data_IF_910184435325
#
_entry.id   IF_910184435325
#
_cell.length_a   1.000
_cell.length_b   1.000
_cell.length_c   1.000
_cell.angle_alpha   90.00
_cell.angle_beta   90.00
_cell.angle_gamma   90.00
#
_symmetry.space_group_name_H-M   'P 1'
#
loop_
_entity.id
_entity.type
_entity.pdbx_description
1 polymer ?
#
# COMPACT_ATOMS: atom_id res chain seq x y z
N UNK A 1 -5.49 3.92 13.49
CA UNK A 1 -6.49 3.34 11.88
C UNK A 1 -6.54 4.35 11.23
N UNK A 2 -5.73 4.06 9.98
CA UNK A 2 -6.30 4.98 8.75
C UNK A 2 -6.81 4.00 7.63
N UNK A 3 -7.07 4.28 6.81
CA UNK A 3 -8.27 4.20 5.76
C UNK A 3 -7.11 3.95 4.29
N UNK A 4 -6.39 3.71 3.75
CA UNK A 4 -6.09 4.05 2.65
C UNK A 4 -6.63 3.24 1.21
N UNK A 5 -6.54 3.94 -0.06
CA UNK A 5 -6.88 3.33 -0.54
C UNK A 5 -5.49 2.85 -2.07
N UNK A 6 -5.49 1.42 -2.62
CA UNK A 6 -4.46 1.19 -3.65
C UNK A 6 -5.38 1.29 -4.66
N UNK A 7 -4.92 1.72 -5.88
CA UNK A 7 -5.18 1.63 -7.38
C UNK A 7 -4.48 1.16 -7.98
N UNK A 8 -4.76 -0.24 -8.71
CA UNK A 8 -4.19 -0.91 -9.86
C UNK A 8 -4.49 0.00 -11.10
N UNK A 9 -3.74 -0.45 -12.12
CA UNK A 9 -3.60 0.32 -13.66
C UNK A 9 -4.68 -0.20 -14.15
N UNK A 10 -4.82 -1.16 -13.68
CA UNK A 10 -6.37 -1.90 -14.51
C UNK A 10 -7.42 -1.59 -14.08
N UNK A 11 -7.47 -0.17 -13.15
CA UNK A 11 -8.59 0.13 -12.04
C UNK A 11 -9.35 -0.57 -10.98
N UNK A 12 -8.96 -1.79 -10.55
CA UNK A 12 -8.70 -2.30 -9.56
C UNK A 12 -8.91 -1.03 -8.34
N UNK A 13 -9.52 -1.40 -7.60
CA UNK A 13 -9.15 -0.49 -6.22
C UNK A 13 -9.33 -1.54 -4.78
N UNK A 14 -8.81 -1.32 -4.40
CA UNK A 14 -8.58 -1.95 -3.19
C UNK A 14 -8.67 -0.85 -1.87
N UNK A 15 -9.38 -0.80 -0.48
CA UNK A 15 -9.27 -0.49 0.39
C UNK A 15 -9.24 -1.04 1.69
N UNK A 16 -7.62 -0.59 1.95
CA UNK A 16 -7.12 -1.10 3.42
C UNK A 16 -7.08 -0.44 4.67
N UNK A 17 -7.24 -0.86 5.65
CA UNK A 17 -7.37 -0.39 7.21
C UNK A 17 -6.17 -0.92 7.68
N UNK A 18 -5.25 0.25 7.88
CA UNK A 18 -4.08 -0.22 8.59
C UNK A 18 -4.02 0.46 9.79
N UNK A 19 -2.24 0.65 10.62
CA UNK A 19 -2.25 1.74 11.48
C UNK A 19 -0.54 2.36 11.00
N UNK A 20 -0.73 3.55 11.17
CA UNK A 20 0.26 4.16 10.91
C UNK A 20 1.47 3.28 11.45
N UNK A 21 1.72 2.95 12.19
CA UNK A 21 2.88 2.68 13.13
C UNK A 21 3.36 1.12 11.96
N UNK A 22 2.44 0.60 11.21
CA UNK A 22 2.56 -0.46 10.24
C UNK A 22 3.87 -0.14 9.18
N UNK A 23 4.35 -1.21 8.78
CA UNK A 23 5.49 -0.81 7.67
C UNK A 23 4.85 -1.13 6.50
N UNK A 24 5.41 -0.45 5.77
CA UNK A 24 4.77 -0.49 4.06
C UNK A 24 5.01 -2.15 3.88
N UNK A 25 5.87 -3.24 4.26
CA UNK A 25 5.67 -4.52 4.03
C UNK A 25 4.57 -4.96 4.72
N UNK A 26 3.82 -4.90 5.92
CA UNK A 26 3.51 -5.57 6.26
C UNK A 26 1.19 -4.75 5.51
N UNK A 27 1.79 -3.67 4.68
CA UNK A 27 0.55 -2.97 4.58
C UNK A 27 0.48 -3.64 2.99
N UNK A 28 1.73 -4.36 2.22
CA UNK A 28 1.70 -4.98 1.09
C UNK A 28 0.70 -6.46 1.39
N UNK A 29 1.20 -7.23 2.88
CA UNK A 29 0.58 -8.69 3.11
C UNK A 29 -1.00 -8.10 3.30
N UNK A 30 -1.28 -6.73 3.73
CA UNK A 30 -2.77 -6.95 3.89
C UNK A 30 -3.27 -6.45 2.18
N UNK A 31 -2.68 -6.23 1.42
CA UNK A 31 -3.16 -5.80 0.07
C UNK A 31 -3.55 -7.60 -0.51
N UNK A 32 -2.21 -8.00 -0.42
CA UNK A 32 -2.04 -9.60 -0.94
C UNK A 32 -2.84 -10.14 -0.38
N UNK A 33 -3.22 -10.61 0.88
CA UNK A 33 -4.55 -11.28 1.06
C UNK A 33 -5.98 -10.52 0.94
N UNK A 34 -6.09 -9.48 0.63
CA UNK A 34 -7.55 -9.25 0.14
C UNK A 34 -7.23 -9.24 -1.80
N UNK A 35 -5.99 -9.17 -2.50
CA UNK A 35 -5.80 -9.24 -4.09
C UNK A 35 -5.83 -10.36 -4.45
N UNK A 36 -5.54 -11.52 -4.09
CA UNK A 36 -5.02 -12.86 -4.18
C UNK A 36 -3.65 -12.96 -4.66
N UNK A 37 -2.64 -11.95 -4.59
CA UNK A 37 -1.42 -11.72 -5.16
C UNK A 37 -0.59 -11.44 -4.11
N UNK A 38 0.90 -12.26 -4.74
CA UNK A 38 2.05 -12.26 -3.60
C UNK A 38 2.64 -11.19 -2.82
N UNK A 39 3.07 -10.55 -1.73
CA UNK A 39 3.18 -9.51 -1.32
C UNK A 39 4.76 -9.06 -1.80
N UNK A 40 5.44 -9.69 -2.46
CA UNK A 40 6.79 -9.73 -3.19
C UNK A 40 6.97 -8.92 -4.81
N UNK A 41 5.16 -9.48 -5.26
CA UNK A 41 5.05 -8.80 -6.56
C UNK A 41 4.30 -7.64 -6.54
N UNK A 42 4.05 -7.01 -5.39
CA UNK A 42 3.05 -5.87 -5.15
C UNK A 42 4.16 -4.67 -4.80
N UNK A 43 3.81 -3.71 -5.83
CA UNK A 43 5.02 -2.44 -5.66
C UNK A 43 3.78 -1.30 -5.66
N UNK A 44 4.22 -0.65 -4.55
CA UNK A 44 3.33 0.65 -3.78
C UNK A 44 3.92 1.80 -4.19
N UNK A 45 3.50 2.74 -5.36
CA UNK A 45 4.15 4.01 -5.64
C UNK A 45 3.05 5.54 -5.25
N UNK A 46 3.40 6.40 -5.11
CA UNK A 46 3.04 7.63 -5.06
C UNK A 46 3.54 8.52 -6.17
N UNK A 47 3.70 8.81 -7.43
CA UNK A 47 4.27 9.71 -8.28
C UNK A 47 5.56 9.05 -8.58
N UNK A 48 6.96 9.66 -8.20
CA UNK A 48 7.81 9.13 -8.78
C UNK A 48 8.55 8.01 -7.33
N UNK A 49 8.02 8.79 -6.41
CA UNK A 49 8.23 7.66 -4.76
C UNK A 49 7.86 6.08 -4.91
N UNK A 50 9.25 5.10 -4.58
CA UNK A 50 8.36 3.91 -4.59
C UNK A 50 9.13 3.56 -3.50
N UNK A 51 7.86 2.73 -2.45
CA UNK A 51 8.04 3.16 -1.18
C UNK A 51 8.92 1.79 -0.78
N UNK A 52 9.34 1.51 0.40
CA UNK A 52 10.33 0.67 1.05
C UNK A 52 9.68 -0.41 2.26
N UNK A 53 9.65 -1.56 2.26
CA UNK A 53 9.27 -2.69 3.05
C UNK A 53 9.30 -2.37 4.41
N UNK A 54 10.57 -1.51 5.11
CA UNK A 54 11.02 -1.16 6.26
C UNK A 54 10.61 -0.19 7.06
N UNK A 55 10.30 0.59 6.29
CA UNK A 55 9.98 2.11 6.93
C UNK A 55 8.60 2.31 7.10
N UNK A 56 8.38 2.75 7.99
CA UNK A 56 6.52 2.94 8.55
C UNK A 56 6.16 3.70 7.63
N UNK A 57 4.58 3.72 7.76
CA UNK A 57 3.44 4.24 6.99
C UNK A 57 3.43 5.98 7.16
N UNK A 58 3.71 5.89 8.94
CA UNK A 58 3.45 7.74 9.26
C UNK A 58 4.81 8.09 8.59
N UNK A 59 6.34 7.42 8.98
CA UNK A 59 7.39 8.22 8.37
C UNK A 59 7.55 8.45 7.10
N UNK A 60 6.54 7.91 6.38
CA UNK A 60 5.88 8.70 4.80
C UNK A 60 4.94 9.40 4.43
N UNK A 61 4.33 10.35 5.84
CA UNK A 61 3.49 10.99 5.83
C UNK A 61 2.19 10.34 5.19
N UNK A 62 1.94 9.33 5.52
CA UNK A 62 0.59 8.59 4.94
C UNK A 62 -0.47 8.57 5.77
N UNK A 63 -1.69 9.64 5.13
CA UNK A 63 -2.47 9.72 6.07
C UNK A 63 -3.79 9.01 5.62
N UNK A 64 -5.17 9.29 6.37
CA UNK A 64 -6.10 8.54 6.29
C UNK A 64 -6.75 9.15 5.20
N UNK A 65 -7.30 8.21 4.21
CA UNK A 65 -7.36 8.53 2.97
C UNK A 65 -6.95 9.28 2.03
N UNK A 66 -5.68 8.73 2.15
CA UNK A 66 -4.76 8.39 0.73
C UNK A 66 -4.44 7.50 -0.29
N UNK A 67 -4.60 8.02 -1.86
CA UNK A 67 -4.47 7.09 -2.96
C UNK A 67 -2.97 6.55 -3.18
N UNK A 68 -2.98 5.49 -2.95
CA UNK A 68 -1.20 4.94 -3.27
C UNK A 68 -1.76 4.01 -4.98
N UNK A 69 -0.66 4.23 -5.67
CA UNK A 69 -0.79 3.98 -7.13
C UNK A 69 0.26 2.18 -6.77
N UNK A 70 -0.94 1.11 -7.16
CA UNK A 70 -0.46 0.05 -7.04
C UNK A 70 0.03 -0.75 -8.49
N UNK A 71 1.04 -1.03 -8.12
CA UNK A 71 1.65 -2.42 -9.95
C UNK A 71 2.46 -3.39 -8.89
N UNK A 72 1.92 -4.43 -10.08
CA UNK A 72 2.54 -5.93 -10.21
C UNK A 72 3.98 -5.72 -10.78
N UNK A 73 5.00 -6.56 -10.13
CA UNK A 73 5.99 -6.68 -10.39
C UNK A 73 6.66 -8.02 -10.31
#
# INVERSE_FOLDING_TARGET
>A
MIEITCNDRLGKKVRVKCNPDDTVGDLKKLIAAQTGTHWEKIVLKKWYQIFKDHIKLQDYEIHDGMNLELYYQ
#
